data_IF_478187934433
#
_entry.id   IF_478187934433
#
_cell.length_a   1.000
_cell.length_b   1.000
_cell.length_c   1.000
_cell.angle_alpha   90.00
_cell.angle_beta   90.00
_cell.angle_gamma   90.00
#
_symmetry.space_group_name_H-M   'P 1'
#
loop_
_entity.id
_entity.type
_entity.pdbx_description
1 polymer ?
#
# COMPACT_ATOMS: atom_id res chain seq x y z
N UNK A 1 19.87 -12.02 0.54
CA UNK A 1 18.55 -12.44 -0.39
C UNK A 1 19.68 -13.18 -1.41
N UNK A 2 19.17 -14.30 -1.17
CA UNK A 2 20.26 -15.87 -1.66
C UNK A 2 18.61 -16.27 -2.75
N UNK A 3 19.12 -16.51 -4.44
CA UNK A 3 18.65 -17.07 -5.13
C UNK A 3 19.20 -18.32 -5.37
N UNK A 4 17.83 -19.47 -5.61
CA UNK A 4 18.94 -21.01 -5.60
C UNK A 4 18.56 -21.34 -6.76
N UNK A 5 19.54 -21.56 -7.38
CA UNK A 5 19.59 -22.20 -8.73
C UNK A 5 18.95 -23.66 -9.09
N UNK A 6 18.17 -23.64 -9.78
CA UNK A 6 17.51 -24.93 -9.87
C UNK A 6 18.06 -26.11 -10.93
N UNK A 7 18.53 -25.03 -11.83
CA UNK A 7 19.07 -25.38 -12.56
C UNK A 7 20.17 -26.55 -12.72
N UNK A 8 20.13 -27.90 -13.38
CA UNK A 8 20.66 -28.58 -13.06
C UNK A 8 21.83 -28.24 -14.37
N UNK A 9 23.06 -28.83 -13.83
CA UNK A 9 24.23 -28.83 -15.02
C UNK A 9 23.93 -30.19 -16.00
N UNK A 10 23.46 -29.50 -17.42
CA UNK A 10 23.56 -30.66 -18.88
C UNK A 10 24.73 -31.57 -18.75
N UNK A 11 24.64 -32.63 -18.34
CA UNK A 11 25.74 -33.61 -17.82
C UNK A 11 26.88 -33.31 -19.36
N UNK A 12 28.17 -33.97 -19.05
CA UNK A 12 29.25 -34.10 -20.06
C UNK A 12 29.43 -35.30 -21.04
N UNK A 13 28.24 -34.96 -22.34
CA UNK A 13 28.01 -36.16 -23.55
C UNK A 13 27.64 -35.63 -24.33
N UNK A 14 28.30 -35.16 -25.86
CA UNK A 14 28.40 -35.15 -26.94
C UNK A 14 26.94 -35.52 -27.52
N UNK A 15 26.20 -35.42 -26.85
CA UNK A 15 24.25 -36.14 -27.88
C UNK A 15 23.58 -35.14 -27.60
N UNK A 16 23.17 -34.71 -28.83
CA UNK A 16 22.40 -33.57 -29.30
C UNK A 16 20.52 -33.41 -28.35
N UNK A 17 20.89 -33.75 -27.09
CA UNK A 17 19.71 -33.02 -26.19
C UNK A 17 19.97 -31.93 -25.96
N UNK A 18 19.53 -30.57 -26.90
CA UNK A 18 19.79 -29.62 -26.34
C UNK A 18 18.55 -29.58 -24.80
N UNK A 19 19.21 -28.82 -23.78
CA UNK A 19 18.63 -28.27 -22.24
C UNK A 19 17.87 -27.36 -22.89
N UNK A 20 16.33 -27.68 -23.23
CA UNK A 20 15.59 -26.65 -23.88
C UNK A 20 14.63 -26.50 -22.63
N UNK A 21 14.55 -27.21 -21.41
CA UNK A 21 13.60 -26.70 -20.47
C UNK A 21 14.41 -25.31 -19.58
N UNK A 22 13.42 -24.30 -19.27
CA UNK A 22 13.48 -22.98 -18.46
C UNK A 22 14.33 -22.92 -17.44
N UNK A 23 15.40 -22.71 -17.70
CA UNK A 23 16.18 -22.13 -16.24
C UNK A 23 15.61 -21.51 -15.67
N UNK A 24 15.11 -21.57 -14.45
CA UNK A 24 14.73 -19.71 -13.41
C UNK A 24 15.50 -20.65 -12.68
N UNK A 25 15.68 -19.49 -11.97
CA UNK A 25 16.08 -18.80 -10.49
C UNK A 25 14.85 -18.74 -9.55
N UNK A 26 14.69 -19.70 -8.50
CA UNK A 26 13.89 -19.22 -7.47
C UNK A 26 14.22 -18.33 -6.61
N UNK A 27 13.84 -17.12 -6.27
CA UNK A 27 14.15 -16.32 -5.49
C UNK A 27 12.91 -16.14 -4.46
N UNK A 28 12.97 -15.72 -3.13
CA UNK A 28 12.20 -15.28 -2.27
C UNK A 28 11.67 -14.09 -2.78
N UNK A 29 10.29 -13.78 -2.72
CA UNK A 29 9.14 -12.36 -3.01
C UNK A 29 9.76 -10.83 -2.49
N UNK A 30 10.06 -10.23 -3.62
CA UNK A 30 10.39 -8.56 -3.55
C UNK A 30 9.00 -7.69 -2.71
N UNK A 31 9.59 -6.97 -1.34
CA UNK A 31 8.75 -6.68 -0.89
C UNK A 31 9.01 -4.82 -1.47
N UNK A 32 7.68 -4.45 -1.96
CA UNK A 32 7.83 -2.67 -1.93
C UNK A 32 7.32 -1.99 -0.87
N UNK A 33 7.76 -1.10 0.02
CA UNK A 33 6.64 -0.04 0.63
C UNK A 33 6.83 0.83 -0.34
N UNK A 34 5.55 1.55 -0.30
CA UNK A 34 4.96 2.60 -0.59
C UNK A 34 4.91 3.92 -0.13
N UNK A 35 6.28 4.80 0.58
CA UNK A 35 5.50 5.57 1.39
C UNK A 35 5.32 7.06 0.74
N UNK A 36 3.89 7.62 1.16
CA UNK A 36 3.46 8.57 1.20
C UNK A 36 3.81 10.07 1.59
N UNK A 37 4.06 10.99 1.26
CA UNK A 37 4.29 12.11 2.04
C UNK A 37 3.43 12.38 3.06
N UNK A 38 3.53 12.98 3.96
CA UNK A 38 2.57 12.83 5.25
C UNK A 38 1.65 14.25 5.23
N UNK A 39 0.30 14.13 5.25
CA UNK A 39 -1.09 15.05 4.93
C UNK A 39 -1.52 15.99 6.42
N UNK A 40 -1.49 16.81 6.22
CA UNK A 40 -1.65 17.36 7.26
C UNK A 40 -3.50 17.93 7.27
N UNK A 41 -4.01 17.21 8.27
CA UNK A 41 -5.72 17.50 8.51
C UNK A 41 -5.93 18.44 9.54
N UNK A 42 -6.49 19.77 9.01
CA UNK A 42 -7.16 21.19 9.63
C UNK A 42 -8.37 20.64 9.57
N UNK A 43 -9.15 20.37 11.02
CA UNK A 43 -10.46 20.12 11.24
C UNK A 43 -10.87 21.78 11.62
N UNK A 44 -12.06 22.01 11.14
CA UNK A 44 -12.82 23.09 11.65
C UNK A 44 -13.25 23.15 13.25
N UNK A 45 -12.71 24.04 13.73
CA UNK A 45 -13.07 24.71 15.24
C UNK A 45 -14.63 24.19 15.62
N UNK A 46 -14.82 24.13 17.04
CA UNK A 46 -15.91 23.73 17.42
C UNK A 46 -16.95 24.61 17.27
N UNK A 47 -17.96 24.64 16.83
CA UNK A 47 -18.82 25.44 16.11
C UNK A 47 -19.53 25.55 17.56
N UNK A 48 -19.82 27.04 18.32
CA UNK A 48 -20.95 27.44 19.19
C UNK A 48 -22.08 27.84 18.99
N UNK A 49 -22.71 27.45 18.84
CA UNK A 49 -24.33 27.96 19.07
C UNK A 49 -25.00 28.38 20.16
N UNK A 50 -24.72 29.64 19.97
CA UNK A 50 -25.55 30.56 21.25
C UNK A 50 -27.15 30.58 21.00
N UNK A 51 -28.05 30.04 21.36
CA UNK A 51 -29.32 30.87 21.37
C UNK A 51 -30.01 31.31 22.08
N UNK A 52 -29.90 32.76 22.05
CA UNK A 52 -30.44 33.64 22.68
C UNK A 52 -31.94 33.38 23.04
N UNK A 53 -32.64 33.32 24.11
CA UNK A 53 -33.78 33.71 24.81
C UNK A 53 -34.29 34.74 24.22
N UNK A 54 -35.17 34.40 22.79
CA UNK A 54 -36.26 35.55 22.20
C UNK A 54 -37.39 35.41 23.69
N UNK A 55 -37.39 36.65 24.32
CA UNK A 55 -38.37 36.88 25.24
C UNK A 55 -39.59 37.81 24.74
N UNK A 56 -40.57 37.61 24.00
CA UNK A 56 -41.30 38.05 23.43
C UNK A 56 -42.15 39.07 24.39
N UNK A 57 -42.19 40.15 24.89
CA UNK A 57 -43.02 41.40 25.97
C UNK A 57 -43.74 41.92 25.27
N UNK A 58 -45.12 41.18 25.48
CA UNK A 58 -46.43 42.20 25.01
C UNK A 58 -47.12 43.04 25.90
N UNK A 59 -47.42 43.87 25.37
CA UNK A 59 -48.19 45.08 26.56
C UNK A 59 -49.59 44.82 25.96
N UNK A 60 -50.58 44.89 27.22
CA UNK A 60 -51.78 45.04 26.90
C UNK A 60 -52.76 46.33 27.16
N UNK A 61 -52.99 46.78 26.51
CA UNK A 61 -53.49 48.45 25.87
C UNK A 61 -54.95 48.06 27.16
#
# INVERSE_FOLDING_TARGET
MACNNICQPCGPTPLANSCNEPCALQCQDSRVVIQPSPVLVTLPGPIMTSFPQSTAVGSTS
#
